data_IF_997490562077
#
_entry.id   IF_997490562077
#
_cell.length_a   1.000
_cell.length_b   1.000
_cell.length_c   1.000
_cell.angle_alpha   90.00
_cell.angle_beta   90.00
_cell.angle_gamma   90.00
#
_symmetry.space_group_name_H-M   'P 1'
#
loop_
_entity.id
_entity.type
_entity.pdbx_description
1 polymer ?
#
# COMPACT_ATOMS: atom_id res chain seq x y z
N UNK A 1 -8.58 2.23 7.50
CA UNK A 1 -9.15 1.47 6.52
C UNK A 1 -9.80 2.34 5.10
N UNK A 2 -9.03 2.16 4.06
CA UNK A 2 -9.76 2.93 3.03
C UNK A 2 -10.14 2.30 1.60
N UNK A 3 -11.55 2.69 1.39
CA UNK A 3 -12.40 2.06 0.19
C UNK A 3 -11.99 2.58 -0.73
N UNK A 4 -11.83 1.91 -1.88
CA UNK A 4 -10.95 1.98 -3.50
C UNK A 4 -12.19 0.96 -4.17
N UNK A 5 -11.90 1.16 -5.86
CA UNK A 5 -12.06 0.73 -6.59
C UNK A 5 -10.83 0.21 -7.86
N UNK A 6 -11.54 -1.45 -8.19
CA UNK A 6 -11.03 -1.67 -9.08
C UNK A 6 -11.67 -0.85 -10.30
N UNK A 7 -10.61 -1.09 -11.63
CA UNK A 7 -11.21 -0.88 -12.64
C UNK A 7 -10.45 -1.12 -14.17
N UNK A 8 -11.47 -1.35 -15.25
CA UNK A 8 -10.74 -1.52 -16.31
C UNK A 8 -11.09 -0.77 -17.58
N UNK A 9 -10.53 -1.31 -18.76
CA UNK A 9 -11.70 -0.55 -20.59
C UNK A 9 -13.55 -1.07 -19.95
N UNK A 10 -13.71 -2.40 -19.15
CA UNK A 10 -14.77 -2.52 -19.52
C UNK A 10 -15.99 -1.56 -18.58
N UNK A 11 -15.67 -0.86 -17.48
CA UNK A 11 -15.79 -0.07 -17.07
C UNK A 11 -16.39 1.45 -17.67
N UNK A 12 -15.90 1.46 -18.94
CA UNK A 12 -15.43 2.66 -20.18
C UNK A 12 -15.09 3.73 -19.78
N UNK A 13 -15.50 5.18 -19.73
CA UNK A 13 -15.05 6.36 -19.25
C UNK A 13 -15.11 6.69 -17.51
N UNK A 14 -14.50 6.71 -16.88
CA UNK A 14 -14.70 6.81 -15.57
C UNK A 14 -14.96 8.22 -15.21
N UNK A 15 -15.78 8.60 -14.15
CA UNK A 15 -15.68 10.26 -14.20
C UNK A 15 -15.43 10.07 -12.83
N UNK A 16 -14.20 10.10 -12.30
CA UNK A 16 -13.38 9.85 -10.99
C UNK A 16 -13.63 11.48 -10.58
N UNK A 17 -14.07 12.64 -10.97
CA UNK A 17 -14.49 13.70 -9.90
C UNK A 17 -15.79 13.42 -9.41
N UNK A 18 -16.37 12.51 -9.58
CA UNK A 18 -17.83 11.74 -9.24
C UNK A 18 -17.59 11.03 -8.19
N UNK A 19 -16.50 10.45 -8.24
CA UNK A 19 -15.95 9.02 -7.68
C UNK A 19 -15.43 9.40 -6.11
N UNK A 20 -14.55 10.84 -6.38
CA UNK A 20 -13.85 11.18 -5.56
C UNK A 20 -14.74 11.99 -4.49
N UNK A 21 -15.67 12.85 -5.18
CA UNK A 21 -16.90 13.13 -4.30
C UNK A 21 -17.46 12.10 -3.54
N UNK A 22 -17.62 11.40 -4.03
CA UNK A 22 -18.41 10.02 -2.93
C UNK A 22 -17.29 9.33 -2.45
N UNK A 23 -16.22 9.93 -2.34
CA UNK A 23 -15.31 9.73 -1.00
C UNK A 23 -14.49 8.13 -1.49
N UNK A 24 -14.05 8.57 -2.75
CA UNK A 24 -13.27 6.90 -2.92
C UNK A 24 -11.80 7.90 -2.49
N UNK A 25 -11.19 7.07 -1.71
CA UNK A 25 -9.92 6.72 -1.30
C UNK A 25 -9.23 6.24 -2.18
N UNK A 26 -9.30 5.15 -3.08
CA UNK A 26 -7.82 4.76 -3.94
C UNK A 26 -8.47 3.87 -5.23
N UNK A 27 -7.65 3.62 -6.12
CA UNK A 27 -8.06 3.01 -7.36
C UNK A 27 -6.91 2.15 -7.79
N UNK A 28 -7.21 0.61 -7.87
CA UNK A 28 -6.63 -0.26 -8.84
C UNK A 28 -7.14 -0.24 -10.27
N UNK A 29 -5.86 0.22 -11.17
CA UNK A 29 -5.87 0.04 -12.14
C UNK A 29 -5.17 -1.23 -13.24
N UNK A 30 -6.52 -1.34 -13.91
CA UNK A 30 -5.49 -2.44 -15.24
C UNK A 30 -4.65 -1.75 -15.89
N UNK A 31 -3.95 -2.17 -16.36
CA UNK A 31 -2.78 -1.48 -17.12
C UNK A 31 -2.85 -2.52 -18.41
N UNK A 32 -3.07 -3.71 -18.23
CA UNK A 32 -3.31 -4.70 -19.72
C UNK A 32 -3.73 -5.82 -18.99
N UNK A 33 -2.73 -6.96 -20.26
CA UNK A 33 -2.93 -8.20 -19.99
C UNK A 33 -2.20 -9.13 -20.87
N UNK A 34 -1.51 -10.13 -20.42
CA UNK A 34 -0.63 -11.22 -20.88
C UNK A 34 0.73 -10.40 -21.38
N UNK A 35 1.16 -10.81 -22.04
CA UNK A 35 2.88 -10.49 -23.22
C UNK A 35 2.67 -9.30 -22.89
N UNK A 36 3.85 -8.83 -22.99
CA UNK A 36 4.25 -7.27 -23.99
C UNK A 36 3.86 -6.91 -24.97
N UNK A 37 2.93 -6.54 -25.48
CA UNK A 37 2.59 -6.38 -26.78
C UNK A 37 1.59 -5.38 -27.16
N UNK A 38 1.78 -4.27 -27.29
CA UNK A 38 0.97 -2.71 -27.33
C UNK A 38 -0.32 -3.13 -27.41
N UNK A 39 -0.94 -4.61 -28.55
CA UNK A 39 -2.35 -4.63 -28.38
C UNK A 39 -3.12 -5.28 -26.96
N UNK A 40 -2.29 -5.53 -26.18
CA UNK A 40 -2.65 -6.10 -24.84
C UNK A 40 -2.44 -4.85 -24.38
N UNK A 41 -2.51 -3.77 -24.02
CA UNK A 41 -2.52 -2.53 -23.21
C UNK A 41 -4.24 -2.25 -22.74
N UNK A 42 -4.92 -1.93 -21.79
CA UNK A 42 -5.84 -1.52 -21.42
C UNK A 42 -6.10 -0.12 -22.27
N UNK A 43 -7.00 0.16 -22.88
CA UNK A 43 -6.89 1.32 -23.32
C UNK A 43 -7.66 2.69 -22.59
N UNK A 44 -7.98 2.47 -21.56
CA UNK A 44 -8.35 3.25 -20.44
C UNK A 44 -7.24 3.44 -19.96
N UNK A 45 -5.94 3.18 -19.90
CA UNK A 45 -5.20 3.06 -18.48
C UNK A 45 -4.45 3.96 -18.36
N UNK A 46 -3.96 4.70 -19.22
CA UNK A 46 -3.29 5.91 -19.49
C UNK A 46 -4.45 7.06 -19.12
N UNK A 47 -5.56 7.29 -19.44
CA UNK A 47 -6.56 8.22 -18.94
C UNK A 47 -6.65 8.15 -17.73
N UNK A 48 -6.88 7.13 -17.11
CA UNK A 48 -7.24 6.57 -15.77
C UNK A 48 -6.27 6.99 -14.90
N UNK A 49 -4.86 7.13 -15.28
CA UNK A 49 -3.73 7.24 -14.45
C UNK A 49 -3.78 8.93 -14.36
N UNK A 50 -3.80 9.62 -15.94
CA UNK A 50 -3.94 11.10 -15.32
C UNK A 50 -5.01 11.48 -15.00
N UNK A 51 -6.24 11.13 -14.67
CA UNK A 51 -7.25 11.17 -13.69
C UNK A 51 -7.36 11.10 -12.39
N UNK A 52 -7.04 9.88 -11.97
CA UNK A 52 -6.33 9.76 -10.92
C UNK A 52 -5.47 10.50 -10.43
N UNK A 53 -4.32 10.75 -10.95
CA UNK A 53 -3.40 11.62 -10.34
C UNK A 53 -4.28 13.40 -10.50
N UNK A 54 -4.85 14.03 -11.77
CA UNK A 54 -5.42 15.34 -11.61
C UNK A 54 -6.70 15.79 -10.38
N UNK A 55 -7.15 14.36 -10.00
CA UNK A 55 -8.32 14.41 -8.61
C UNK A 55 -7.83 13.80 -7.40
N UNK A 56 -5.98 14.20 -7.46
CA UNK A 56 -5.34 13.54 -6.12
C UNK A 56 -5.91 12.29 -5.35
N UNK A 57 -6.47 10.99 -6.23
CA UNK A 57 -6.40 9.83 -5.96
C UNK A 57 -5.43 8.70 -6.00
N UNK A 58 -5.01 8.52 -5.04
CA UNK A 58 -3.50 7.46 -5.02
C UNK A 58 -4.44 6.11 -5.97
N UNK A 59 -2.97 5.61 -6.78
CA UNK A 59 -3.73 4.41 -6.97
C UNK A 59 -2.64 3.57 -7.49
N UNK A 60 -2.81 2.05 -7.70
CA UNK A 60 -2.12 0.95 -7.95
C UNK A 60 -2.19 0.55 -9.56
N UNK A 61 -1.84 -0.02 -9.94
CA UNK A 61 -1.87 -0.84 -10.98
C UNK A 61 -1.91 -2.30 -10.88
N UNK A 62 -2.90 -2.95 -12.03
CA UNK A 62 -2.80 -4.39 -12.15
C UNK A 62 -2.54 -5.00 -14.03
N UNK A 63 -1.78 -6.31 -13.82
CA UNK A 63 -1.41 -6.83 -15.02
C UNK A 63 -2.40 -8.31 -14.88
N UNK A 64 -3.50 -8.35 -16.00
CA UNK A 64 -4.15 -9.67 -15.94
C UNK A 64 -3.45 -11.22 -16.59
N UNK A 65 -2.68 -11.91 -15.32
CA UNK A 65 -1.76 -13.09 -16.25
C UNK A 65 -2.66 -13.92 -17.24
N UNK A 66 -1.96 -13.91 -18.31
CA UNK A 66 -2.10 -15.34 -18.98
C UNK A 66 -0.90 -16.17 -18.96
N UNK A 67 0.48 -15.69 -18.54
CA UNK A 67 1.22 -16.61 -18.02
C UNK A 67 0.85 -17.99 -18.11
N UNK A 68 1.85 -18.99 -18.77
CA UNK A 68 1.65 -20.82 -18.80
C UNK A 68 3.25 -21.05 -17.69
N UNK A 69 4.04 -19.96 -17.91
CA UNK A 69 5.43 -20.40 -17.38
C UNK A 69 6.53 -19.81 -17.24
N UNK A 70 7.29 -19.53 -16.07
CA UNK A 70 8.12 -18.21 -16.00
C UNK A 70 8.78 -17.75 -17.11
N UNK A 71 8.92 -18.19 -18.62
CA UNK A 71 9.65 -17.12 -19.74
C UNK A 71 7.81 -16.43 -20.23
N UNK A 72 7.10 -16.79 -19.87
CA UNK A 72 5.84 -15.79 -20.55
C UNK A 72 5.81 -15.11 -19.01
N UNK A 73 5.75 -15.36 -17.70
CA UNK A 73 6.11 -13.69 -16.90
C UNK A 73 6.99 -13.13 -17.00
N UNK A 74 8.26 -13.56 -17.75
CA UNK A 74 9.37 -12.46 -17.63
C UNK A 74 8.27 -11.29 -18.96
N UNK A 75 7.89 -11.75 -19.49
CA UNK A 75 7.32 -10.70 -20.49
C UNK A 75 6.16 -10.35 -20.15
N UNK A 76 5.23 -10.78 -19.26
CA UNK A 76 4.77 -9.87 -18.20
C UNK A 76 5.07 -8.75 -17.39
N UNK A 77 6.01 -8.93 -16.99
CA UNK A 77 6.75 -7.79 -16.41
C UNK A 77 7.54 -7.03 -16.96
N UNK A 78 8.07 -7.23 -18.17
CA UNK A 78 8.17 -6.04 -19.20
C UNK A 78 7.15 -5.11 -19.93
N UNK A 79 6.10 -5.78 -19.85
CA UNK A 79 4.73 -5.00 -19.94
C UNK A 79 4.26 -4.14 -19.01
N UNK A 80 4.58 -4.57 -17.91
CA UNK A 80 4.35 -3.89 -16.51
C UNK A 80 5.37 -2.41 -16.51
N UNK A 81 6.54 -2.68 -16.84
CA UNK A 81 8.21 -2.37 -16.70
C UNK A 81 7.34 -0.65 -18.15
N UNK A 82 7.10 -1.55 -19.09
CA UNK A 82 6.77 -0.26 -20.19
C UNK A 82 5.77 0.87 -19.58
N UNK A 83 4.53 0.01 -19.44
CA UNK A 83 3.63 0.75 -18.73
C UNK A 83 3.52 1.97 -17.61
N UNK A 84 4.52 1.40 -16.83
CA UNK A 84 4.98 1.72 -15.81
C UNK A 84 5.71 3.11 -15.84
N UNK A 85 6.71 2.94 -16.92
CA UNK A 85 7.47 4.08 -17.10
C UNK A 85 7.30 5.47 -16.84
N UNK A 86 8.18 6.20 -15.75
CA UNK A 86 7.55 7.98 -15.74
C UNK A 86 6.81 8.04 -14.96
N UNK A 87 5.70 7.00 -14.31
CA UNK A 87 4.37 7.16 -13.16
C UNK A 87 5.09 6.60 -11.68
N UNK A 88 4.52 6.91 -11.24
CA UNK A 88 4.27 7.13 -9.36
C UNK A 88 3.38 6.76 -8.79
N UNK A 89 2.66 5.25 -9.21
CA UNK A 89 1.85 4.87 -7.87
C UNK A 89 1.78 5.09 -6.97
N UNK A 90 0.77 5.27 -6.02
CA UNK A 90 0.40 5.25 -4.28
C UNK A 90 0.39 4.09 -3.67
N UNK A 91 0.20 2.97 -4.68
CA UNK A 91 -0.42 1.51 -4.23
C UNK A 91 0.66 0.76 -5.10
N UNK A 92 0.31 -0.42 -4.36
CA UNK A 92 1.43 -1.78 -4.97
C UNK A 92 1.00 -1.87 -6.65
N UNK A 93 1.90 -2.58 -7.51
CA UNK A 93 1.32 -3.32 -8.84
C UNK A 93 1.38 -4.84 -8.66
N UNK A 94 0.26 -5.34 -9.11
CA UNK A 94 -0.27 -6.60 -8.66
C UNK A 94 -0.23 -7.33 -9.89
N UNK A 95 0.01 -8.53 -10.39
CA UNK A 95 -0.58 -9.24 -11.12
C UNK A 95 -1.34 -10.20 -10.41
N UNK A 96 -2.31 -10.12 -11.28
CA UNK A 96 -3.71 -10.84 -11.03
C UNK A 96 -3.84 -12.46 -11.92
N UNK A 97 -3.48 -13.15 -10.96
CA UNK A 97 -3.56 -14.60 -10.72
C UNK A 97 -4.51 -15.26 -10.49
N UNK A 98 -5.83 -15.29 -11.66
CA UNK A 98 -6.50 -15.98 -12.18
C UNK A 98 -7.08 -16.59 -13.19
N UNK A 99 -8.52 -17.05 -13.77
CA UNK A 99 -8.40 -17.96 -14.92
C UNK A 99 -10.15 -17.97 -15.56
N UNK A 100 -10.54 -16.60 -15.29
CA UNK A 100 -12.13 -16.68 -15.68
C UNK A 100 -12.43 -16.49 -17.38
N UNK A 101 -11.98 -16.45 -17.72
CA UNK A 101 -11.90 -16.57 -18.90
C UNK A 101 -11.29 -18.05 -19.89
N UNK A 102 -10.92 -18.68 -18.98
CA UNK A 102 -10.31 -20.26 -18.82
C UNK A 102 -9.38 -20.52 -19.81
N UNK A 103 -8.95 -19.56 -20.07
CA UNK A 103 -7.38 -19.55 -21.12
C UNK A 103 -6.35 -20.61 -20.46
N UNK A 104 -5.64 -20.43 -19.34
CA UNK A 104 -4.77 -21.39 -18.70
C UNK A 104 -6.01 -23.10 -18.35
N UNK A 105 -6.90 -22.80 -18.20
CA UNK A 105 -7.71 -24.51 -18.29
C UNK A 105 -7.69 -24.96 -19.44
N UNK A 106 -7.66 -23.95 -20.44
CA UNK A 106 -7.87 -24.47 -21.58
C UNK A 106 -6.47 -25.12 -22.65
N UNK A 107 -5.38 -24.54 -21.78
CA UNK A 107 -4.11 -24.92 -22.33
C UNK A 107 -3.52 -25.73 -21.21
N UNK A 108 -3.92 -26.37 -20.53
CA UNK A 108 -3.76 -27.48 -19.32
C UNK A 108 -2.85 -27.02 -18.15
N UNK A 109 -3.91 -26.14 -17.56
CA UNK A 109 -3.39 -25.31 -16.28
C UNK A 109 -2.45 -25.71 -15.35
N UNK A 110 -1.21 -24.71 -15.45
CA UNK A 110 -0.40 -25.43 -14.83
C UNK A 110 -0.38 -26.10 -13.18
N UNK A 111 0.72 -26.20 -12.96
CA UNK A 111 1.04 -26.82 -11.90
C UNK A 111 1.22 -25.57 -10.37
N UNK A 112 0.88 -26.05 -9.18
CA UNK A 112 0.61 -24.87 -8.51
C UNK A 112 2.37 -24.39 -8.04
N UNK A 113 3.01 -24.95 -8.40
CA UNK A 113 4.75 -24.74 -8.10
C UNK A 113 5.29 -23.38 -9.37
N UNK A 114 4.21 -24.16 -10.81
CA UNK A 114 4.49 -22.69 -12.04
C UNK A 114 4.04 -21.85 -11.62
N UNK A 115 2.63 -21.93 -11.05
CA UNK A 115 1.39 -20.82 -10.90
C UNK A 115 2.36 -20.11 -9.83
N UNK A 116 3.01 -20.15 -8.96
CA UNK A 116 3.87 -19.29 -7.84
C UNK A 116 5.18 -19.37 -8.16
N UNK A 117 5.45 -19.93 -9.26
CA UNK A 117 7.00 -19.36 -9.61
C UNK A 117 6.77 -18.33 -10.88
N UNK A 118 5.52 -17.99 -11.25
CA UNK A 118 4.88 -17.19 -12.30
C UNK A 118 4.60 -15.82 -11.25
N UNK A 119 4.25 -15.76 -10.63
CA UNK A 119 3.58 -14.74 -9.55
C UNK A 119 5.03 -14.30 -8.65
N UNK A 120 6.05 -15.17 -8.56
CA UNK A 120 7.55 -14.76 -7.81
C UNK A 120 8.41 -13.89 -8.91
N UNK A 121 8.17 -14.52 -10.03
CA UNK A 121 9.08 -13.90 -11.27
C UNK A 121 8.23 -12.60 -11.49
N UNK A 122 7.27 -12.12 -11.41
CA UNK A 122 6.87 -11.01 -11.79
C UNK A 122 7.10 -10.07 -10.75
N UNK A 123 7.15 -10.54 -9.56
CA UNK A 123 6.79 -9.73 -8.06
C UNK A 123 8.15 -9.97 -7.99
N UNK A 124 9.17 -10.06 -8.02
CA UNK A 124 10.53 -10.00 -7.70
C UNK A 124 11.34 -8.96 -8.72
N UNK A 125 11.27 -9.06 -9.82
CA UNK A 125 11.36 -8.35 -11.09
C UNK A 125 10.70 -7.16 -10.86
N UNK A 126 9.39 -6.62 -10.14
CA UNK A 126 8.89 -5.72 -9.69
C UNK A 126 9.81 -4.59 -8.82
N UNK A 127 10.28 -5.31 -7.85
CA UNK A 127 11.10 -4.94 -6.99
C UNK A 127 11.82 -4.47 -6.74
N UNK A 128 12.60 -5.51 -7.55
CA UNK A 128 14.21 -4.82 -8.36
C UNK A 128 14.01 -3.94 -9.59
N UNK A 129 12.94 -3.33 -9.77
CA UNK A 129 12.88 -2.39 -10.78
C UNK A 129 12.31 -1.06 -9.38
N UNK A 130 12.36 -1.77 -8.11
CA UNK A 130 11.72 -0.04 -7.72
C UNK A 130 10.16 -0.13 -6.93
N UNK A 131 9.79 -1.32 -7.39
CA UNK A 131 8.56 -1.17 -7.24
C UNK A 131 7.96 -1.69 -5.59
N UNK A 132 6.25 -1.69 -5.62
CA UNK A 132 5.88 -2.00 -4.08
C UNK A 132 5.27 -3.48 -5.37
N UNK A 133 5.35 -4.93 -5.35
CA UNK A 133 4.76 -5.75 -5.61
C UNK A 133 4.13 -6.31 -5.09
N UNK A 134 2.70 -7.33 -5.71
CA UNK A 134 1.64 -8.05 -4.90
C UNK A 134 1.11 -8.83 -6.04
N UNK A 135 0.61 -9.96 -5.98
CA UNK A 135 -0.60 -10.40 -6.47
C UNK A 135 -1.64 -10.19 -6.17
N UNK A 136 -3.18 -10.96 -6.78
CA UNK A 136 -4.41 -10.37 -6.80
C UNK A 136 -4.66 -12.36 -6.76
N UNK A 137 -5.85 -12.45 -6.19
CA UNK A 137 -6.15 -14.01 -6.72
C UNK A 137 -7.44 -14.59 -5.46
N UNK A 138 -8.11 -15.14 -5.93
CA UNK A 138 -9.38 -15.14 -5.27
C UNK A 138 -9.65 -16.79 -4.14
N UNK A 139 -10.01 -16.75 -3.44
CA UNK A 139 -10.16 -17.97 -2.67
C UNK A 139 -9.77 -19.38 -2.69
N UNK A 140 -10.57 -19.80 -3.94
CA UNK A 140 -10.21 -20.89 -4.67
C UNK A 140 -8.81 -21.24 -5.59
N UNK A 141 -8.17 -19.60 -5.77
CA UNK A 141 -6.66 -19.64 -6.42
C UNK A 141 -5.63 -20.31 -5.21
N UNK A 142 -6.14 -19.39 -3.80
CA UNK A 142 -5.13 -18.78 -2.67
C UNK A 142 -5.03 -21.18 -2.13
N UNK A 143 -6.02 -21.36 -2.21
CA UNK A 143 -6.16 -22.63 -1.40
C UNK A 143 -5.68 -23.77 -2.51
N UNK A 144 -5.73 -23.52 -3.85
CA UNK A 144 -5.62 -24.78 -4.50
C UNK A 144 -4.71 -24.82 -6.09
N UNK A 145 -4.34 -23.33 -6.02
CA UNK A 145 -3.81 -22.99 -7.08
C UNK A 145 -2.21 -22.27 -6.96
N UNK A 146 -2.32 -21.80 -5.71
CA UNK A 146 -1.02 -20.63 -5.31
C UNK A 146 -0.26 -21.62 -4.07
N UNK A 147 0.73 -20.93 -3.98
CA UNK A 147 1.46 -21.63 -2.23
C UNK A 147 1.85 -19.80 -1.83
N UNK A 148 0.79 -19.28 -0.53
CA UNK A 148 0.70 -18.21 -0.12
C UNK A 148 2.28 -17.80 0.55
N UNK A 149 2.08 -19.39 1.48
CA UNK A 149 3.69 -19.09 2.49
C UNK A 149 4.90 -18.74 1.63
N UNK A 150 4.95 -19.11 0.28
CA UNK A 150 6.22 -18.67 -0.78
C UNK A 150 5.87 -17.17 -1.24
N UNK A 151 4.60 -17.20 -1.24
CA UNK A 151 4.29 -15.08 -1.52
C UNK A 151 4.50 -14.40 -0.17
N UNK A 152 4.74 -14.58 1.07
CA UNK A 152 4.43 -14.06 1.88
C UNK A 152 5.35 -12.45 2.25
N UNK A 153 6.28 -12.49 1.67
CA UNK A 153 6.91 -11.33 0.77
C UNK A 153 6.07 -10.23 0.19
N UNK A 154 5.88 -10.51 -0.57
CA UNK A 154 4.48 -9.63 -1.28
C UNK A 154 3.26 -9.16 -1.01
N UNK A 155 2.80 -8.06 -1.42
CA UNK A 155 1.45 -7.28 -0.78
C UNK A 155 0.43 -8.00 -1.53
N UNK A 156 -1.01 -8.87 -0.72
CA UNK A 156 -1.97 -9.60 -1.08
C UNK A 156 -2.71 -8.93 -1.41
N UNK A 157 -3.65 -8.78 -2.54
CA UNK A 157 -5.26 -8.45 -2.88
C UNK A 157 -6.02 -9.69 -2.90
N UNK A 158 -6.96 -9.57 -1.99
CA UNK A 158 -7.87 -10.76 -1.97
C UNK A 158 -9.11 -10.96 -2.49
N UNK A 159 -9.36 -11.67 -3.33
CA UNK A 159 -11.12 -11.55 -3.69
C UNK A 159 -11.71 -12.51 -3.27
N UNK A 160 -13.10 -12.00 -2.38
CA UNK A 160 -13.71 -12.71 -1.39
C UNK A 160 -14.72 -12.03 -1.32
N UNK A 161 -15.72 -11.77 -2.47
CA UNK A 161 -16.97 -10.61 -2.26
C UNK A 161 -18.17 -11.36 -1.72
N UNK A 162 -19.24 -10.39 -1.29
CA UNK A 162 -20.13 -10.86 -0.71
C UNK A 162 -19.96 -11.05 0.52
N UNK A 163 -19.47 -10.98 1.27
CA UNK A 163 -18.75 -11.72 3.14
C UNK A 163 -18.83 -10.17 3.22
N UNK A 164 -19.07 -10.27 4.98
CA UNK A 164 -19.05 -9.17 5.72
C UNK A 164 -17.68 -8.76 6.20
N UNK A 165 -16.31 -9.89 6.05
CA UNK A 165 -15.05 -9.79 6.41
C UNK A 165 -14.40 -11.00 5.28
N UNK A 166 -12.84 -10.59 5.36
CA UNK A 166 -12.66 -11.41 4.63
C UNK A 166 -12.40 -12.44 5.77
N UNK A 167 -12.23 -14.04 5.09
CA UNK A 167 -12.09 -14.76 5.91
C UNK A 167 -10.47 -15.12 5.99
N UNK A 168 -9.08 -14.67 5.48
CA UNK A 168 -7.58 -14.90 5.77
C UNK A 168 -7.52 -13.20 5.65
N UNK A 169 -6.10 -12.70 6.57
CA UNK A 169 -5.34 -11.89 6.37
C UNK A 169 -4.83 -11.47 4.91
N UNK A 170 -5.22 -10.16 5.01
CA UNK A 170 -4.76 -9.67 2.98
C UNK A 170 -4.46 -8.07 3.64
N UNK A 171 -3.82 -7.61 2.40
CA UNK A 171 -3.67 -6.15 2.47
C UNK A 171 -4.70 -5.48 1.60
N UNK A 172 -5.27 -5.73 0.72
CA UNK A 172 -6.10 -5.44 0.12
C UNK A 172 -7.63 -6.13 0.48
N UNK A 173 -8.64 -5.93 0.27
CA UNK A 173 -9.70 -6.66 0.13
C UNK A 173 -10.87 -6.49 -0.69
N UNK A 174 -10.84 -7.30 -2.09
CA UNK A 174 -11.59 -7.20 -3.12
C UNK A 174 -13.19 -7.19 -2.37
N UNK A 175 -13.89 -6.57 -1.73
CA UNK A 175 -14.85 -6.80 -1.00
C UNK A 175 -16.47 -7.13 -1.72
N UNK A 176 -16.96 -6.49 -3.21
CA UNK A 176 -17.98 -6.62 -3.91
C UNK A 176 -17.72 -6.73 -5.45
N UNK A 177 -18.27 -7.29 -5.74
CA UNK A 177 -18.36 -7.79 -7.17
C UNK A 177 -20.12 -6.94 -7.81
N UNK A 178 -19.63 -6.33 -8.95
CA UNK A 178 -21.19 -5.97 -9.34
C UNK A 178 -22.55 -7.07 -9.07
N UNK A 179 -22.33 -8.05 -8.74
CA UNK A 179 -23.37 -9.48 -8.61
C UNK A 179 -23.42 -9.71 -7.46
N UNK A 180 -22.92 -9.13 -6.44
CA UNK A 180 -22.76 -8.75 -5.29
C UNK A 180 -23.23 -7.46 -4.63
N UNK A 181 -23.39 -6.72 -5.73
CA UNK A 181 -23.88 -5.42 -5.20
C UNK A 181 -22.59 -4.18 -4.91
N UNK A 182 -21.42 -4.83 -5.57
CA UNK A 182 -20.39 -3.56 -5.69
C UNK A 182 -20.78 -2.58 -6.58
N UNK A 183 -20.35 -1.46 -6.55
CA UNK A 183 -21.10 0.14 -6.75
C UNK A 183 -20.54 1.15 -6.40
N UNK A 184 -20.14 1.94 -7.55
CA UNK A 184 -19.55 3.02 -6.88
C UNK A 184 -20.15 4.33 -7.95
N UNK A 185 -20.42 5.74 -7.51
CA UNK A 185 -20.83 6.72 -8.22
C UNK A 185 -19.61 7.06 -9.00
N UNK A 186 -19.84 7.00 -10.22
CA UNK A 186 -18.71 7.33 -11.89
C UNK A 186 -17.79 6.29 -12.31
N UNK A 187 -18.19 5.21 -11.45
CA UNK A 187 -17.06 3.83 -12.01
C UNK A 187 -18.28 3.24 -12.60
N UNK A 188 -19.16 2.82 -12.15
CA UNK A 188 -20.22 1.65 -12.51
C UNK A 188 -19.86 1.30 -14.05
N UNK A 189 -19.98 0.12 -14.50
CA UNK A 189 -20.23 -0.32 -15.58
C UNK A 189 -21.60 -0.23 -16.09
N UNK A 190 -21.57 0.45 -17.04
CA UNK A 190 -23.59 1.21 -17.77
C UNK A 190 -23.81 -0.43 -17.61
N UNK A 191 -25.28 -0.36 -16.81
CA UNK A 191 -26.47 -1.44 -16.62
C UNK A 191 -25.86 -2.35 -15.58
N UNK A 192 -24.53 -2.25 -14.66
CA UNK A 192 -24.46 -3.12 -13.68
C UNK A 192 -23.54 -2.39 -12.62
N UNK A 193 -22.46 -2.44 -12.17
CA UNK A 193 -22.26 -2.04 -11.13
C UNK A 193 -20.40 -1.98 -11.14
N UNK A 194 -19.68 -2.01 -10.17
CA UNK A 194 -18.10 -1.58 -9.94
C UNK A 194 -17.68 -2.93 -9.02
N UNK A 195 -16.33 -3.65 -9.37
CA UNK A 195 -15.41 -4.01 -7.85
C UNK A 195 -15.19 -2.88 -7.10
N UNK A 196 -15.54 -3.11 -5.47
CA UNK A 196 -14.65 -2.56 -4.65
C UNK A 196 -14.27 -3.16 -3.79
N UNK A 197 -13.37 -2.42 -3.36
CA UNK A 197 -11.95 -2.73 -2.50
C UNK A 197 -11.99 -1.99 -0.70
N UNK A 198 -11.21 -2.49 -0.23
CA UNK A 198 -10.77 -1.94 1.47
C UNK A 198 -9.27 -2.52 1.56
N UNK A 199 -8.65 -1.01 1.93
CA UNK A 199 -7.17 -1.48 2.25
C UNK A 199 -7.30 -1.20 3.53
N UNK A 200 -6.15 -2.68 4.14
CA UNK A 200 -5.71 -2.44 5.81
C UNK A 200 -4.66 -2.00 5.71
N UNK A 201 -3.77 -1.50 4.78
CA UNK A 201 -2.40 -0.95 4.89
C UNK A 201 -2.83 0.75 4.07
N UNK A 202 -2.04 1.75 4.86
CA UNK A 202 -1.56 2.80 4.33
C UNK A 202 -0.38 2.97 3.55
N UNK A 203 -1.15 2.46 1.74
CA UNK A 203 -0.05 2.31 0.93
C UNK A 203 0.05 3.77 0.37
N UNK A 204 0.12 5.06 0.48
CA UNK A 204 0.48 6.05 0.01
C UNK A 204 1.65 6.58 1.02
N UNK A 205 1.78 6.26 2.37
CA UNK A 205 2.50 6.56 3.62
C UNK A 205 3.70 5.71 3.34
N UNK A 206 3.40 4.37 2.86
CA UNK A 206 4.31 3.31 3.15
C UNK A 206 5.26 3.27 1.94
N UNK A 207 4.63 3.70 0.48
CA UNK A 207 5.18 3.97 -0.84
C UNK A 207 6.64 4.85 -0.57
N UNK A 208 5.98 6.25 0.14
CA UNK A 208 6.98 7.52 0.20
C UNK A 208 7.81 7.42 1.36
N UNK A 209 7.84 6.65 2.26
CA UNK A 209 8.50 5.89 3.34
C UNK A 209 10.07 4.79 2.92
N UNK A 210 9.08 4.04 2.23
CA UNK A 210 9.99 3.00 1.28
C UNK A 210 10.98 3.66 0.15
N UNK A 211 10.24 4.88 -0.36
CA UNK A 211 11.03 5.10 -1.53
C UNK A 211 10.27 4.16 -2.91
N UNK A 212 9.60 3.67 -2.91
CA UNK A 212 8.80 2.70 -3.38
C UNK A 212 8.40 3.61 -4.93
N UNK A 213 7.70 2.76 -6.50
CA UNK A 213 7.06 3.38 -7.13
C UNK A 213 7.89 4.49 -7.64
N UNK A 214 8.86 4.70 -8.27
CA UNK A 214 9.59 6.35 -8.06
C UNK A 214 9.39 7.77 -7.45
N UNK A 215 8.78 7.06 -6.43
CA UNK A 215 8.76 8.38 -4.93
C UNK A 215 10.25 8.54 -4.44
N UNK A 216 10.89 9.59 -4.21
CA UNK A 216 12.26 9.66 -3.86
C UNK A 216 11.55 8.85 -2.08
N UNK A 217 12.88 8.18 -1.42
CA UNK A 217 12.51 7.85 -0.05
C UNK A 217 13.10 9.24 0.66
N UNK A 218 12.19 9.53 1.70
CA UNK A 218 12.67 10.92 2.21
C UNK A 218 14.07 10.63 2.74
N UNK A 219 14.60 11.74 2.85
CA UNK A 219 16.39 11.69 3.32
C UNK A 219 15.97 11.26 4.55
N UNK A 220 17.14 10.41 5.19
CA UNK A 220 16.78 9.91 6.43
C UNK A 220 17.22 11.35 6.78
N UNK A 221 16.45 11.76 7.91
CA UNK A 221 16.15 12.68 8.93
C UNK A 221 17.63 12.94 9.36
N UNK A 222 18.78 13.65 8.81
CA UNK A 222 20.17 13.43 8.84
C UNK A 222 20.40 13.50 10.24
N UNK A 223 20.80 12.31 10.67
CA UNK A 223 20.76 12.54 12.20
C UNK A 223 21.89 14.01 12.89
N UNK A 224 21.11 14.65 13.69
CA UNK A 224 21.62 15.55 14.11
C UNK A 224 22.77 14.80 14.91
N UNK A 225 23.93 15.34 13.88
CA UNK A 225 25.52 14.97 14.99
C UNK A 225 25.29 14.49 16.18
N UNK A 226 25.39 13.52 16.46
CA UNK A 226 25.41 12.90 17.77
C UNK A 226 25.59 13.86 19.09
N UNK A 227 24.05 14.70 19.39
CA UNK A 227 24.64 16.24 20.25
C UNK A 227 25.21 15.22 21.63
N UNK A 228 26.55 15.29 22.16
CA UNK A 228 27.42 15.09 23.34
C UNK A 228 25.88 15.46 24.23
N UNK A 229 25.98 14.14 25.14
CA UNK A 229 24.86 14.41 26.42
C UNK A 229 25.54 15.46 27.16
N UNK A 230 25.06 17.13 26.66
CA UNK A 230 25.15 18.52 27.37
C UNK A 230 23.67 18.47 27.94
N UNK A 231 23.83 18.22 29.46
CA UNK A 231 22.37 18.31 30.04
C UNK A 231 21.74 19.99 29.81
N UNK A 232 21.36 20.08 27.77
CA UNK A 232 21.35 21.87 28.14
C UNK A 232 19.38 21.28 28.15
N UNK A 233 18.67 21.74 28.65
CA UNK A 233 17.30 21.78 28.47
C UNK A 233 17.31 22.96 27.20
N UNK A 234 16.64 22.40 26.04
CA UNK A 234 15.91 22.92 24.90
C UNK A 234 14.85 23.61 25.07
N UNK A 235 14.38 24.88 25.34
CA UNK A 235 13.14 25.42 25.20
C UNK A 235 12.37 24.88 24.02
N UNK A 236 11.45 24.54 23.97
CA UNK A 236 10.49 24.04 22.94
C UNK A 236 9.07 23.99 23.38
N UNK A 237 7.98 24.62 22.40
CA UNK A 237 7.11 25.09 22.35
C UNK A 237 6.15 23.65 22.75
N UNK A 238 6.92 22.71 22.26
CA UNK A 238 5.63 21.05 22.59
C UNK A 238 6.03 20.57 23.66
N UNK A 239 5.09 20.54 24.38
CA UNK A 239 4.51 19.63 25.74
C UNK A 239 4.28 18.31 25.67
N UNK A 240 4.69 17.11 26.62
CA UNK A 240 4.73 16.04 26.22
C UNK A 240 3.57 15.71 27.71
N UNK A 241 3.01 14.86 27.52
CA UNK A 241 2.70 13.64 28.87
C UNK A 241 3.57 12.75 29.20
N UNK A 242 4.24 12.49 27.99
CA UNK A 242 5.44 11.97 28.59
C UNK A 242 7.27 12.05 28.97
N UNK A 243 7.43 12.07 30.30
CA UNK A 243 8.61 12.96 30.80
C UNK A 243 9.32 12.02 31.36
N UNK A 244 9.50 10.52 31.16
CA UNK A 244 10.22 9.30 31.57
C UNK A 244 10.50 8.56 30.46
N UNK A 245 11.39 7.73 30.40
CA UNK A 245 11.60 6.26 29.75
C UNK A 245 10.43 5.68 29.62
N UNK A 246 10.13 5.18 28.56
CA UNK A 246 8.94 4.17 28.53
C UNK A 246 9.51 2.48 28.04
N UNK A 247 9.23 1.59 29.10
CA UNK A 247 9.21 0.33 28.75
C UNK A 247 7.93 -0.28 27.99
N UNK A 248 7.77 -1.35 27.06
CA UNK A 248 6.77 -2.04 26.99
C UNK A 248 6.84 -2.98 25.77
N UNK A 249 6.17 -4.50 25.98
CA UNK A 249 6.35 -5.64 25.66
C UNK A 249 6.15 -5.56 23.62
N UNK A 250 6.92 -6.45 23.07
CA UNK A 250 6.90 -6.62 21.59
C UNK A 250 5.37 -6.31 21.26
N UNK A 251 5.27 -5.71 20.16
CA UNK A 251 3.81 -5.54 19.55
C UNK A 251 2.45 -4.89 20.08
N UNK A 252 2.99 -4.26 22.02
CA UNK A 252 2.25 -3.53 22.24
C UNK A 252 2.41 -2.16 21.77
N UNK A 253 0.68 -1.41 21.92
CA UNK A 253 0.90 0.03 21.36
C UNK A 253 0.63 0.81 22.43
N UNK A 254 1.61 2.05 22.48
CA UNK A 254 1.85 3.02 23.32
C UNK A 254 1.53 4.50 22.65
N UNK A 255 0.39 5.43 23.45
CA UNK A 255 -0.04 6.51 23.29
C UNK A 255 0.55 7.63 23.79
N UNK A 256 1.03 8.40 22.96
CA UNK A 256 1.63 9.59 23.54
C UNK A 256 0.79 10.60 23.08
N UNK A 257 1.00 11.91 23.77
CA UNK A 257 -0.07 13.03 24.16
C UNK A 257 0.65 13.97 23.95
N UNK A 258 0.79 15.16 22.86
CA UNK A 258 1.54 15.96 22.81
C UNK A 258 0.64 17.41 22.70
N UNK A 259 0.98 18.31 23.13
CA UNK A 259 0.43 19.53 23.38
C UNK A 259 1.00 20.99 23.09
N UNK A 260 0.93 20.99 21.52
CA UNK A 260 1.69 21.90 20.84
C UNK A 260 1.26 22.92 19.66
N UNK A 261 1.42 24.24 19.86
CA UNK A 261 1.16 25.11 18.87
C UNK A 261 0.33 24.75 17.26
N UNK A 262 1.40 24.33 16.67
CA UNK A 262 1.71 23.76 15.55
C UNK A 262 1.42 22.22 15.66
N UNK A 263 1.28 21.25 14.58
CA UNK A 263 1.36 20.13 14.28
C UNK A 263 3.01 19.36 14.33
N UNK A 264 3.46 18.79 15.56
CA UNK A 264 4.61 18.35 15.53
C UNK A 264 5.02 17.20 14.75
N UNK A 265 6.63 17.18 14.48
CA UNK A 265 6.66 15.74 13.98
C UNK A 265 6.95 15.17 15.19
N UNK A 266 6.37 13.48 14.91
CA UNK A 266 7.29 12.89 16.05
C UNK A 266 8.06 11.61 15.10
N UNK A 267 9.47 11.27 15.68
CA UNK A 267 10.41 10.07 15.01
C UNK A 267 10.63 9.05 15.89
N UNK A 268 11.15 7.84 15.36
CA UNK A 268 12.01 7.42 16.34
C UNK A 268 13.40 7.50 15.16
N UNK A 269 14.33 7.18 16.57
CA UNK A 269 15.74 7.86 15.82
C UNK A 269 16.51 6.07 15.62
N UNK A 270 15.83 5.33 15.27
CA UNK A 270 16.60 3.41 14.64
C UNK A 270 15.12 3.04 14.51
N UNK A 271 16.17 2.02 14.12
CA UNK A 271 14.48 0.96 13.69
C UNK A 271 13.77 -0.05 15.21
N UNK A 272 12.82 -0.45 15.33
CA UNK A 272 12.41 -1.14 16.58
C UNK A 272 11.53 -1.13 17.40
N UNK A 273 10.81 1.18 16.32
CA UNK A 273 9.64 1.52 16.86
C UNK A 273 8.84 1.53 15.56
N UNK A 274 7.70 1.30 15.20
CA UNK A 274 6.64 2.16 14.39
C UNK A 274 5.92 3.26 15.08
N UNK A 275 5.95 4.59 14.20
CA UNK A 275 5.65 6.03 14.94
C UNK A 275 4.62 6.22 14.07
N UNK A 276 3.45 5.82 14.52
CA UNK A 276 1.76 6.22 13.81
C UNK A 276 1.54 7.63 13.25
N UNK A 277 0.98 8.08 12.43
CA UNK A 277 0.75 9.23 11.83
C UNK A 277 -0.40 9.91 12.94
N UNK A 278 0.23 11.17 13.17
CA UNK A 278 -0.47 12.17 14.29
C UNK A 278 -1.74 12.65 14.31
N UNK A 279 -2.76 12.03 15.04
CA UNK A 279 -4.30 12.43 14.68
C UNK A 279 -4.26 13.91 15.60
N UNK A 280 -5.16 14.57 14.99
CA UNK A 280 -5.99 15.64 16.25
C UNK A 280 -6.41 15.54 17.86
N UNK A 281 -6.56 15.82 18.58
CA UNK A 281 -7.21 15.49 19.74
C UNK A 281 -7.59 17.27 20.25
N UNK A 282 -8.30 17.84 19.54
CA UNK A 282 -8.35 19.19 19.98
C UNK A 282 -7.66 20.09 19.45
N UNK A 283 -8.21 21.75 20.09
CA UNK A 283 -7.08 22.74 19.89
C UNK A 283 -5.53 22.22 20.28
N UNK A 284 -4.78 22.40 19.10
CA UNK A 284 -3.15 22.59 19.63
C UNK A 284 -2.87 21.07 20.39
N UNK A 285 -3.71 20.03 20.36
CA UNK A 285 -3.40 18.53 21.09
C UNK A 285 -3.49 17.40 20.14
N UNK A 286 -2.35 16.66 19.93
CA UNK A 286 -2.33 15.56 18.93
C UNK A 286 -1.52 14.27 19.67
N UNK A 287 -2.27 13.24 19.33
CA UNK A 287 -1.96 12.03 19.60
C UNK A 287 -1.57 11.47 18.74
N UNK A 288 -0.38 10.47 19.34
CA UNK A 288 0.64 9.57 18.24
C UNK A 288 0.79 8.11 19.15
N UNK A 289 0.53 7.33 18.17
CA UNK A 289 0.71 6.10 18.85
C UNK A 289 2.10 5.28 18.22
N UNK A 290 3.28 4.52 19.21
CA UNK A 290 3.84 4.01 19.27
C UNK A 290 4.32 2.27 19.48
N UNK A 291 4.52 2.02 18.42
CA UNK A 291 4.69 0.38 18.28
C UNK A 291 5.86 -0.16 18.32
N UNK A 292 6.12 -0.60 19.55
CA UNK A 292 7.39 -1.53 19.01
C UNK A 292 7.42 -2.99 18.55
N UNK A 293 8.24 -3.10 17.10
CA UNK A 293 8.20 -4.35 16.43
C UNK A 293 9.85 -5.15 16.22
N UNK A 294 10.63 -4.80 17.04
CA UNK A 294 11.97 -5.60 17.49
C UNK A 294 12.44 -4.69 18.95
N UNK A 295 13.00 -5.82 19.59
CA UNK A 295 13.43 -5.68 20.83
C UNK A 295 14.58 -5.04 20.90
N UNK A 296 14.55 -3.71 21.99
CA UNK A 296 15.97 -2.78 21.78
C UNK A 296 15.21 -1.57 22.34
N UNK A 297 16.38 -0.14 22.37
CA UNK A 297 15.93 0.79 22.84
C UNK A 297 16.26 2.15 21.80
N UNK A 298 14.84 3.10 21.64
CA UNK A 298 15.01 4.24 20.61
C UNK A 298 14.84 4.81 21.33
N UNK A 299 15.17 5.89 21.04
CA UNK A 299 14.85 7.33 21.56
C UNK A 299 13.73 8.05 20.54
N UNK A 300 12.85 8.86 21.53
CA UNK A 300 12.12 9.17 20.26
C UNK A 300 11.89 11.10 20.60
N UNK A 301 11.94 11.38 18.73
CA UNK A 301 12.15 12.23 18.70
C UNK A 301 10.79 13.59 18.74
N UNK A 302 11.01 14.90 19.16
CA UNK A 302 9.60 15.57 18.28
C UNK A 302 10.36 16.63 17.77
N UNK A 303 9.78 17.48 16.60
CA UNK A 303 10.06 18.42 16.16
C UNK A 303 8.92 19.58 15.63
N UNK A 304 8.50 20.69 16.30
CA UNK A 304 7.99 21.55 15.64
C UNK A 304 8.32 22.47 14.85
N UNK A 305 7.51 23.12 14.03
CA UNK A 305 8.30 23.97 12.31
C UNK A 305 8.53 24.70 13.36
N UNK A 306 9.86 25.15 12.85
CA UNK A 306 10.95 26.26 13.05
C UNK A 306 11.69 26.21 14.51
N UNK A 307 11.63 24.81 15.20
CA UNK A 307 12.40 24.88 16.19
C UNK A 307 13.04 23.97 15.66
N UNK A 308 14.64 23.34 16.53
CA UNK A 308 15.23 22.09 16.62
C UNK A 308 14.85 20.54 17.20
N UNK A 309 14.83 19.50 17.00
CA UNK A 309 14.90 18.77 17.07
C UNK A 309 15.19 17.98 18.36
N UNK A 310 14.04 18.06 19.10
CA UNK A 310 14.66 17.70 20.50
C UNK A 310 14.14 15.82 21.16
N UNK A 311 14.96 15.13 21.65
CA UNK A 311 14.81 13.72 22.15
C UNK A 311 14.02 14.29 23.53
N UNK A 312 12.86 13.42 23.27
CA UNK A 312 11.79 13.58 24.60
C UNK A 312 12.32 12.35 25.74
N UNK A 313 12.29 11.55 25.13
CA UNK A 313 12.53 10.00 25.76
C UNK A 313 12.97 8.32 25.16
N UNK A 314 13.41 7.62 26.00
CA UNK A 314 14.06 6.46 25.67
C UNK A 314 12.75 5.56 25.74
N UNK A 315 12.58 4.68 24.20
CA UNK A 315 11.42 4.08 24.38
C UNK A 315 12.17 2.55 24.35
N UNK A 316 11.80 1.40 24.87
CA UNK A 316 12.68 0.01 25.45
C UNK A 316 11.72 -0.85 25.03
N UNK A 317 11.82 -1.57 24.16
CA UNK A 317 11.12 -2.92 23.50
C UNK A 317 11.40 -3.75 24.34
N UNK A 318 10.55 -5.05 24.90
CA UNK A 318 11.33 -6.17 25.86
C UNK A 318 10.40 -7.18 25.26
#
# INVERSE_FOLDING_TARGET
>A
MMKGIDVSRYNGEVDWKAAKAAGLGFALLRCGYGSDLESQDDPQFARNVRECDANGIPWGAYLYSYALNPTDAKSELQHLLRLLKGKRPLFPIYLDMEDADGYKAKRGMPSREVLTEIVKTVCAGLEDAGYLAGYYANRDWVETKLDPEKLSGYSFWYARPGVEKPDRACDVWQSDFPSTGGKWPGANIPGSGCDTDESFVDYPARVRQEGKNGWPKPAAATQPARAADSGEIIETTCVLDTTMDVEKPLGTCYTLKLTCPQKPAVTAGSKGVCVCPLSADGKNTWLCNLVGYETGEVGIYTQVPGEEVCLRFRYRVT
#
